data_IF_905828251974
#
_entry.id   IF_905828251974
#
_cell.length_a   1.000
_cell.length_b   1.000
_cell.length_c   1.000
_cell.angle_alpha   90.00
_cell.angle_beta   90.00
_cell.angle_gamma   90.00
#
_symmetry.space_group_name_H-M   'P 1'
#
loop_
_entity.id
_entity.type
_entity.pdbx_description
1 polymer ?
#
# COMPACT_ATOMS: atom_id res chain seq x y z
N UNK A 1 -5.05 -3.75 -15.03
CA UNK A 1 -3.47 -3.85 -14.60
C UNK A 1 -2.57 -2.71 -14.57
N UNK A 2 -1.85 -2.27 -13.14
CA UNK A 2 -1.24 -1.34 -13.50
C UNK A 2 0.46 -1.50 -13.61
N UNK A 3 1.08 -0.42 -14.72
CA UNK A 3 2.49 -1.14 -14.90
C UNK A 3 3.40 -0.12 -13.53
N UNK A 4 4.14 -0.70 -13.07
CA UNK A 4 5.03 0.09 -12.12
C UNK A 4 6.85 -0.06 -12.63
N UNK A 5 7.55 0.21 -11.96
CA UNK A 5 8.85 0.04 -12.25
C UNK A 5 9.88 -0.45 -10.85
N UNK A 6 10.35 -1.24 -11.22
CA UNK A 6 11.45 -2.35 -9.90
C UNK A 6 12.71 -2.11 -10.90
N UNK A 7 13.57 -0.65 -10.07
CA UNK A 7 14.45 -0.78 -10.14
C UNK A 7 14.97 -0.35 -11.67
N UNK A 8 14.18 0.45 -12.34
CA UNK A 8 14.07 1.19 -13.37
C UNK A 8 13.42 -0.15 -14.89
N UNK A 9 13.40 -1.32 -13.66
CA UNK A 9 12.28 -2.52 -14.80
C UNK A 9 10.71 -2.35 -14.94
N UNK A 10 10.31 -2.09 -16.18
CA UNK A 10 8.54 -2.32 -15.93
C UNK A 10 8.21 -3.72 -15.35
N UNK A 11 7.10 -3.79 -14.33
CA UNK A 11 6.27 -4.54 -14.05
C UNK A 11 5.30 -4.41 -14.23
N UNK A 12 4.24 -5.65 -13.78
CA UNK A 12 2.45 -5.59 -13.68
C UNK A 12 2.16 -5.90 -12.41
N UNK A 13 1.43 -5.15 -11.61
CA UNK A 13 0.15 -5.90 -10.73
C UNK A 13 -0.31 -6.94 -11.50
N UNK A 14 -0.80 -7.83 -10.82
CA UNK A 14 -1.79 -8.70 -10.85
C UNK A 14 -3.44 -8.58 -11.21
N UNK A 15 -3.45 -6.74 -10.53
CA UNK A 15 -5.24 -6.39 -10.78
C UNK A 15 -4.97 -4.94 -10.95
N UNK A 16 -6.24 -4.72 -11.28
CA UNK A 16 -6.55 -2.70 -11.33
C UNK A 16 -6.97 -2.70 -9.71
N UNK A 17 -5.95 -1.19 -9.39
CA UNK A 17 -6.13 -0.62 -8.14
C UNK A 17 -7.34 0.19 -8.08
N UNK A 18 -8.40 0.38 -7.29
CA UNK A 18 -9.68 0.82 -6.97
C UNK A 18 -9.39 2.32 -7.46
N UNK A 19 -10.39 2.62 -8.11
CA UNK A 19 -10.77 4.07 -8.81
C UNK A 19 -11.06 5.06 -7.46
N UNK A 20 -10.90 6.31 -7.86
CA UNK A 20 -11.04 7.38 -6.14
C UNK A 20 -12.71 6.78 -6.10
N UNK A 21 -13.54 7.10 -5.69
CA UNK A 21 -14.96 6.86 -5.33
C UNK A 21 -15.12 5.57 -5.08
N UNK A 22 -14.84 4.76 -5.90
CA UNK A 22 -15.54 3.37 -5.65
C UNK A 22 -14.89 2.51 -4.01
N UNK A 23 -16.50 1.82 -3.94
CA UNK A 23 -15.87 0.86 -2.63
C UNK A 23 -14.86 0.23 -2.32
N UNK A 24 -14.20 -0.15 -1.47
CA UNK A 24 -13.34 -0.48 -1.75
C UNK A 24 -13.02 -1.93 -1.43
N UNK A 25 -12.37 -2.65 -1.92
CA UNK A 25 -12.66 -4.27 -2.40
C UNK A 25 -12.36 -4.86 -0.97
N UNK A 26 -13.22 -5.96 -0.41
CA UNK A 26 -13.40 -6.80 0.45
C UNK A 26 -11.81 -7.13 0.85
N UNK A 27 -11.64 -7.54 2.17
CA UNK A 27 -10.38 -7.79 2.26
C UNK A 27 -10.57 -8.46 3.74
N UNK A 28 -9.36 -9.43 3.73
CA UNK A 28 -9.21 -10.49 5.51
C UNK A 28 -7.70 -10.23 5.54
N UNK A 29 -7.08 -9.66 6.57
CA UNK A 29 -5.49 -9.65 6.32
C UNK A 29 -5.54 -10.17 7.88
N UNK A 30 -3.67 -10.26 8.34
CA UNK A 30 -3.56 -11.42 9.81
C UNK A 30 -3.35 -9.90 10.65
N UNK A 31 -3.65 -9.53 11.53
CA UNK A 31 -2.96 -8.37 12.81
C UNK A 31 -1.33 -9.34 12.88
N UNK A 32 -0.68 -8.34 14.05
CA UNK A 32 0.42 -8.46 14.28
C UNK A 32 0.37 -9.74 15.57
N UNK A 33 -0.55 -10.18 16.50
CA UNK A 33 -1.44 -10.97 17.41
C UNK A 33 -1.77 -12.16 16.51
N UNK A 34 -1.87 -12.58 15.15
CA UNK A 34 -2.16 -13.60 14.56
C UNK A 34 -3.86 -13.60 14.53
N UNK A 35 -4.42 -12.59 14.91
CA UNK A 35 -5.79 -12.18 14.36
C UNK A 35 -6.34 -11.94 13.74
N UNK A 36 -7.25 -12.65 12.48
CA UNK A 36 -8.08 -11.88 11.40
C UNK A 36 -8.26 -10.08 12.08
N UNK A 37 -8.34 -9.26 10.29
CA UNK A 37 -9.27 -8.31 10.25
C UNK A 37 -9.18 -8.47 9.14
N UNK A 38 -11.15 -8.08 8.66
CA UNK A 38 -11.75 -7.79 7.59
C UNK A 38 -11.83 -6.25 7.21
N UNK A 39 -12.50 -6.00 6.23
CA UNK A 39 -13.26 -4.89 5.51
C UNK A 39 -14.37 -4.59 6.87
N UNK A 40 -14.85 -5.58 6.80
CA UNK A 40 -16.54 -5.38 7.60
C UNK A 40 -16.26 -4.69 9.40
N UNK A 41 -14.79 -4.93 9.94
CA UNK A 41 -14.40 -4.71 11.20
C UNK A 41 -14.24 -3.32 11.32
N UNK A 42 -13.71 -2.55 10.09
CA UNK A 42 -13.46 -1.47 9.43
C UNK A 42 -14.23 -0.93 9.60
N UNK A 43 -15.77 -1.06 9.52
CA UNK A 43 -16.43 0.13 8.72
C UNK A 43 -17.57 0.96 9.64
N UNK A 44 -17.39 1.89 8.79
CA UNK A 44 -17.71 3.40 9.29
C UNK A 44 -16.54 4.20 9.63
N UNK A 45 -15.09 3.71 9.81
CA UNK A 45 -13.99 4.40 9.79
C UNK A 45 -13.36 4.70 8.43
N UNK A 46 -12.69 5.86 8.93
CA UNK A 46 -11.61 6.09 7.88
C UNK A 46 -10.66 5.65 7.77
N UNK A 47 -10.09 4.83 6.82
CA UNK A 47 -9.11 3.48 6.99
C UNK A 47 -7.96 4.38 6.08
N UNK A 48 -6.63 4.30 6.30
CA UNK A 48 -5.93 4.70 5.42
C UNK A 48 -4.59 3.64 5.00
N UNK A 49 -4.84 2.71 3.26
CA UNK A 49 -3.87 1.07 3.21
C UNK A 49 -2.52 1.99 3.20
N UNK A 50 -1.43 1.57 3.85
CA UNK A 50 -0.11 1.24 3.16
C UNK A 50 0.33 0.51 2.74
N UNK A 51 0.90 0.36 1.51
CA UNK A 51 0.83 -0.97 1.29
C UNK A 51 2.82 -0.87 1.06
N UNK A 52 3.23 -1.88 1.06
CA UNK A 52 4.50 -2.30 1.29
C UNK A 52 5.42 -3.60 0.11
N UNK A 53 6.34 -3.38 -0.46
CA UNK A 53 6.34 -4.56 -1.16
C UNK A 53 7.19 -6.01 0.09
N UNK A 54 7.44 -5.36 1.14
CA UNK A 54 7.89 -6.10 2.39
C UNK A 54 8.22 -5.13 3.94
N UNK A 55 7.88 -5.29 4.96
CA UNK A 55 8.49 -4.53 5.56
C UNK A 55 9.53 -5.80 7.24
N UNK A 56 10.37 -5.05 7.11
CA UNK A 56 11.18 -5.66 7.55
C UNK A 56 11.35 -5.97 9.36
N UNK A 57 11.26 -7.09 9.98
CA UNK A 57 11.58 -7.25 11.65
C UNK A 57 11.80 -6.18 12.27
N UNK A 58 12.52 -4.66 12.12
CA UNK A 58 12.90 -4.11 12.73
C UNK A 58 12.16 -2.86 12.45
N UNK A 59 10.94 -3.04 12.02
CA UNK A 59 9.95 -1.90 11.50
C UNK A 59 10.44 -0.53 11.31
N UNK A 60 11.19 -0.89 10.67
CA UNK A 60 12.09 0.61 10.45
C UNK A 60 11.44 1.32 9.14
N UNK A 61 10.81 1.94 8.86
CA UNK A 61 10.33 2.67 8.22
C UNK A 61 11.23 3.91 7.56
N UNK A 62 11.82 3.54 6.61
CA UNK A 62 13.16 4.45 5.52
C UNK A 62 12.57 5.76 4.77
N UNK A 63 11.41 5.34 4.46
CA UNK A 63 10.47 6.27 4.02
C UNK A 63 9.11 6.22 3.96
N UNK A 64 8.41 7.54 4.30
CA UNK A 64 6.95 7.19 4.51
C UNK A 64 6.66 8.66 3.41
N UNK A 65 5.44 8.59 2.62
CA UNK A 65 4.69 9.13 2.05
C UNK A 65 3.03 9.30 2.58
N UNK A 66 2.41 10.56 2.88
CA UNK A 66 1.13 10.56 2.58
C UNK A 66 0.83 11.27 1.79
N UNK A 67 0.11 10.25 0.41
CA UNK A 67 -0.43 10.89 -0.26
C UNK A 67 -2.06 11.64 -0.18
N UNK A 68 -2.72 12.27 -1.41
CA UNK A 68 -3.98 12.91 -1.24
C UNK A 68 -4.78 11.60 -1.19
N UNK A 69 -4.85 10.96 -1.99
CA UNK A 69 -5.49 10.08 -2.59
C UNK A 69 -5.06 8.55 -3.22
N UNK A 70 -5.43 7.69 -2.95
CA UNK A 70 -5.42 6.24 -3.36
C UNK A 70 -4.70 6.39 -4.69
N UNK A 71 -5.43 7.20 -5.89
CA UNK A 71 -5.10 7.05 -7.20
C UNK A 71 -3.23 8.02 -7.38
N UNK A 72 -3.10 8.62 -6.31
CA UNK A 72 -1.83 9.84 -6.09
C UNK A 72 -0.78 8.47 -6.48
N UNK A 73 -0.10 8.43 -7.15
CA UNK A 73 1.64 7.42 -6.91
C UNK A 73 2.53 8.86 -5.88
N UNK A 74 3.08 7.41 -5.02
CA UNK A 74 4.29 8.33 -4.23
C UNK A 74 5.40 9.25 -5.06
N UNK A 75 5.59 9.54 -4.33
CA UNK A 75 7.39 9.69 -4.94
C UNK A 75 8.38 8.74 -4.82
N UNK A 76 8.65 7.96 -6.31
CA UNK A 76 9.51 6.52 -6.02
C UNK A 76 11.18 7.42 -6.04
N UNK A 77 11.50 8.28 -6.42
CA UNK A 77 12.71 8.82 -6.38
C UNK A 77 13.06 9.45 -5.23
N UNK A 78 12.24 10.02 -4.06
CA UNK A 78 12.41 10.05 -2.84
C UNK A 78 12.98 8.84 -1.75
N UNK A 79 12.03 7.65 -2.54
CA UNK A 79 11.52 6.54 -1.59
C UNK A 79 13.10 5.44 -1.93
N UNK A 80 13.30 5.83 -3.29
CA UNK A 80 14.88 4.90 -3.54
C UNK A 80 15.79 5.55 -2.66
N UNK A 81 15.80 7.47 -3.11
CA UNK A 81 17.24 7.79 -1.86
C UNK A 81 17.48 7.33 -0.38
N UNK A 82 15.99 6.84 0.11
CA UNK A 82 16.40 6.74 1.28
C UNK A 82 16.74 5.59 1.85
N UNK A 83 16.95 4.51 0.91
CA UNK A 83 17.83 3.07 0.56
C UNK A 83 18.98 3.28 0.89
N UNK A 84 20.11 4.26 0.31
CA UNK A 84 21.53 4.28 0.85
C UNK A 84 22.29 4.37 -0.63
#
# INVERSE_FOLDING_TARGET
MAQITLGGNPINTNGDLPAAGAAAPDFTLTKADWTPVSAADLAGQRVVMNIFPSLDTDGTVLHSELVPEIASEPDYDAAIAALG
#
